data_IF_213078335131
#
_entry.id   IF_213078335131
#
_cell.length_a   1.000
_cell.length_b   1.000
_cell.length_c   1.000
_cell.angle_alpha   90.00
_cell.angle_beta   90.00
_cell.angle_gamma   90.00
#
_symmetry.space_group_name_H-M   'P 1'
#
loop_
_entity.id
_entity.type
_entity.pdbx_description
1 polymer ?
#
# COMPACT_ATOMS: atom_id res chain seq x y z
N UNK A 1 14.04 6.30 20.80
CA UNK A 1 14.58 6.47 19.43
C UNK A 1 13.50 6.04 18.68
N UNK A 2 12.55 6.92 18.26
CA UNK A 2 11.22 6.65 17.46
C UNK A 2 11.33 6.36 16.00
N UNK A 3 12.37 5.92 16.05
CA UNK A 3 13.00 5.16 14.49
C UNK A 3 11.86 3.97 13.71
N UNK A 4 11.85 3.54 14.87
CA UNK A 4 11.42 2.27 14.63
C UNK A 4 10.31 1.72 12.94
N UNK A 5 9.38 2.71 13.24
CA UNK A 5 9.03 2.51 12.31
C UNK A 5 9.17 3.00 10.70
N UNK A 6 10.28 3.66 10.36
CA UNK A 6 11.32 3.91 9.51
C UNK A 6 11.60 2.79 9.16
N UNK A 7 12.45 2.35 10.22
CA UNK A 7 13.35 1.42 10.17
C UNK A 7 12.85 -0.17 9.60
N UNK A 8 11.46 -0.58 10.23
CA UNK A 8 10.81 -1.48 9.68
C UNK A 8 9.99 -1.53 8.29
N UNK A 9 9.90 0.07 8.13
CA UNK A 9 8.96 -0.12 6.67
C UNK A 9 10.12 -0.11 5.54
N UNK A 10 10.87 0.68 6.14
CA UNK A 10 12.29 0.59 5.13
C UNK A 10 12.96 -0.52 4.99
N UNK A 11 13.20 -1.50 5.93
CA UNK A 11 13.52 -3.05 5.36
C UNK A 11 12.73 -3.30 4.92
N UNK A 12 11.27 -3.55 5.01
CA UNK A 12 10.35 -4.57 4.28
C UNK A 12 10.76 -4.11 2.92
N UNK A 13 10.60 -2.63 2.50
CA UNK A 13 10.52 -2.20 1.07
C UNK A 13 12.13 -2.54 0.62
N UNK A 14 13.24 -2.40 1.30
CA UNK A 14 14.44 -2.69 0.55
C UNK A 14 15.00 -4.00 0.21
N UNK A 15 14.61 -5.05 0.87
CA UNK A 15 14.20 -6.08 0.71
C UNK A 15 13.03 -6.68 -0.56
N UNK A 16 12.16 -6.41 -0.68
CA UNK A 16 11.31 -6.41 -1.62
C UNK A 16 12.28 -6.21 -3.11
N UNK A 17 12.72 -5.46 -2.85
CA UNK A 17 13.53 -4.41 -4.02
C UNK A 17 14.68 -5.09 -4.12
N UNK A 18 15.65 -6.35 -3.38
CA UNK A 18 16.49 -6.44 -3.70
C UNK A 18 16.27 -7.78 -4.67
N UNK A 19 15.10 -8.23 -3.99
CA UNK A 19 15.03 -9.89 -5.07
C UNK A 19 13.78 -9.47 -5.93
N UNK A 20 13.68 -8.34 -6.15
CA UNK A 20 12.88 -7.97 -7.43
C UNK A 20 13.24 -8.29 -8.50
N UNK A 21 12.26 -8.52 -9.87
CA UNK A 21 13.30 -8.69 -11.12
C UNK A 21 13.01 -7.31 -11.56
N UNK A 22 14.24 -7.18 -12.73
CA UNK A 22 14.33 -5.75 -13.18
C UNK A 22 12.92 -5.03 -13.60
N UNK A 23 12.12 -5.67 -14.33
CA UNK A 23 10.89 -5.08 -14.83
C UNK A 23 10.14 -4.43 -13.43
N UNK A 24 10.22 -5.37 -12.31
CA UNK A 24 9.58 -4.68 -11.45
C UNK A 24 10.27 -3.66 -10.86
N UNK A 25 11.75 -3.65 -10.79
CA UNK A 25 12.45 -2.57 -10.61
C UNK A 25 12.01 -1.02 -11.55
N UNK A 26 11.73 -1.75 -12.87
CA UNK A 26 11.62 -0.71 -13.54
C UNK A 26 9.88 0.33 -13.59
N UNK A 27 9.26 -1.22 -13.16
CA UNK A 27 7.67 -1.09 -13.15
C UNK A 27 7.43 0.18 -11.34
N UNK A 28 8.34 0.00 -10.64
CA UNK A 28 8.99 1.23 -9.29
C UNK A 28 9.58 2.03 -9.57
N UNK A 29 10.15 2.59 -10.46
CA UNK A 29 10.55 3.67 -11.12
C UNK A 29 9.91 4.16 -11.96
N UNK A 30 8.79 3.85 -12.43
CA UNK A 30 7.56 4.34 -13.62
C UNK A 30 6.41 4.77 -12.57
N UNK A 31 6.56 3.93 -11.12
CA UNK A 31 5.51 4.72 -10.31
C UNK A 31 5.35 5.50 -10.19
N UNK A 32 4.79 7.05 -10.41
CA UNK A 32 4.48 8.17 -10.08
C UNK A 32 4.64 8.81 -8.63
N UNK A 33 5.14 8.35 -7.78
CA UNK A 33 5.76 8.42 -6.49
C UNK A 33 6.90 9.16 -6.30
N UNK A 34 6.92 10.25 -5.67
CA UNK A 34 8.09 11.06 -5.74
C UNK A 34 8.76 10.77 -4.63
N UNK A 35 8.18 10.11 -3.41
CA UNK A 35 8.15 9.42 -2.19
C UNK A 35 8.95 8.26 -2.39
N UNK A 36 8.25 6.87 -3.33
CA UNK A 36 9.07 5.84 -3.73
C UNK A 36 10.46 6.18 -4.19
N UNK A 37 10.27 6.99 -5.24
CA UNK A 37 11.82 7.65 -6.44
C UNK A 37 13.02 7.91 -5.39
N UNK A 38 12.71 8.72 -4.26
CA UNK A 38 14.07 8.82 -2.88
C UNK A 38 14.17 7.57 -2.97
N UNK A 39 13.49 6.52 -1.96
CA UNK A 39 13.87 5.46 -1.75
C UNK A 39 14.70 4.50 -2.44
N UNK A 40 13.58 4.18 -3.46
CA UNK A 40 14.15 3.18 -4.87
C UNK A 40 15.73 3.81 -4.90
N UNK A 41 15.68 4.88 -5.03
CA UNK A 41 17.36 6.02 -5.53
C UNK A 41 17.63 5.72 -4.68
N UNK A 42 18.04 5.60 -3.20
CA UNK A 42 18.90 5.53 -2.53
C UNK A 42 19.35 4.19 -1.89
N UNK A 43 18.44 2.94 -2.33
CA UNK A 43 18.83 2.25 -2.21
C UNK A 43 19.86 1.55 -3.32
N UNK A 44 19.66 2.22 -4.68
CA UNK A 44 20.53 2.18 -5.25
C UNK A 44 22.01 2.43 -4.82
N UNK A 45 22.24 3.63 -3.77
CA UNK A 45 23.23 4.09 -3.45
C UNK A 45 23.70 3.39 -2.59
N UNK A 46 22.86 2.69 -1.73
CA UNK A 46 23.07 1.57 -0.31
C UNK A 46 24.34 0.42 -1.25
N UNK A 47 23.37 0.00 -2.41
CA UNK A 47 24.15 -1.17 -3.23
C UNK A 47 25.32 -0.65 -3.38
N UNK A 48 25.48 0.22 -3.91
CA UNK A 48 26.98 0.86 -4.77
C UNK A 48 27.84 1.25 -3.02
N UNK A 49 27.63 0.93 -2.02
CA UNK A 49 28.46 1.38 -0.93
C UNK A 49 28.64 2.78 -0.92
N UNK A 50 27.88 3.76 -1.26
CA UNK A 50 27.66 5.03 -0.77
C UNK A 50 27.61 5.61 0.40
N UNK A 51 26.16 4.98 1.05
CA UNK A 51 25.67 5.20 2.39
C UNK A 51 25.57 3.95 2.72
N UNK A 52 24.88 4.13 4.38
CA UNK A 52 24.62 2.89 4.93
C UNK A 52 23.02 3.30 5.12
N UNK A 53 22.27 1.96 5.05
CA UNK A 53 20.91 1.45 5.44
C UNK A 53 20.56 2.93 6.19
N UNK A 54 21.15 2.88 7.49
CA UNK A 54 20.95 3.92 8.18
C UNK A 54 20.74 5.29 7.87
N UNK A 55 21.92 5.99 6.90
CA UNK A 55 21.57 6.79 6.38
C UNK A 55 20.47 6.82 5.50
N UNK A 56 19.92 5.95 4.67
CA UNK A 56 18.77 5.69 3.64
C UNK A 56 17.25 6.07 4.14
N UNK A 57 17.35 5.76 5.46
CA UNK A 57 16.22 6.27 6.57
C UNK A 57 16.05 7.36 6.73
N UNK A 58 17.66 7.78 7.74
CA UNK A 58 17.25 9.24 7.72
C UNK A 58 17.30 10.24 7.09
N UNK A 59 17.66 10.14 5.86
CA UNK A 59 17.44 11.04 4.92
C UNK A 59 16.09 11.04 4.17
N UNK A 60 15.36 9.55 3.75
CA UNK A 60 14.17 9.88 4.37
C UNK A 60 13.01 10.41 5.32
N UNK A 61 13.51 10.10 6.67
CA UNK A 61 12.89 10.91 7.59
C UNK A 61 12.99 12.31 7.13
N UNK A 62 13.97 12.69 7.23
CA UNK A 62 14.49 13.82 7.67
C UNK A 62 13.82 14.67 5.98
N UNK A 63 13.38 14.33 4.65
CA UNK A 63 12.88 15.21 3.49
C UNK A 63 11.06 14.98 4.37
N UNK A 64 11.05 13.88 4.87
CA UNK A 64 9.35 13.43 5.62
C UNK A 64 9.12 14.58 6.32
N UNK A 65 9.75 15.10 7.31
CA UNK A 65 9.57 15.97 8.51
C UNK A 65 9.42 17.34 7.26
N UNK A 66 10.61 17.35 6.70
CA UNK A 66 10.69 18.90 6.04
C UNK A 66 9.48 19.34 5.44
N UNK A 67 8.86 18.34 4.51
CA UNK A 67 7.43 18.56 3.65
C UNK A 67 6.38 18.39 4.97
N UNK A 68 6.49 17.51 5.43
CA UNK A 68 4.92 17.27 6.54
C UNK A 68 5.53 17.24 7.96
N UNK A 69 6.08 18.92 8.25
CA UNK A 69 6.14 18.67 9.72
C UNK A 69 5.57 18.31 10.75
N UNK A 70 4.07 19.06 10.48
CA UNK A 70 3.04 18.60 11.54
C UNK A 70 2.11 16.77 11.63
N UNK A 71 2.60 16.24 10.29
CA UNK A 71 2.71 14.02 10.36
C UNK A 71 3.47 13.60 10.69
N UNK A 72 4.89 13.89 10.36
CA UNK A 72 6.09 13.28 10.52
C UNK A 72 6.83 14.12 11.35
N UNK A 73 6.62 14.38 12.62
CA UNK A 73 7.20 14.78 13.91
C UNK A 73 8.33 14.11 14.49
N UNK A 74 9.80 14.93 14.62
CA UNK A 74 10.68 14.15 15.58
C UNK A 74 10.16 13.80 17.18
N UNK A 75 10.74 12.75 17.42
CA UNK A 75 10.64 12.65 18.79
C UNK A 75 9.25 12.44 19.27
N UNK A 76 7.97 11.91 18.78
CA UNK A 76 7.10 11.43 18.79
C UNK A 76 7.11 10.06 17.90
N UNK A 77 5.80 8.85 18.80
CA UNK A 77 5.77 7.96 18.08
C UNK A 77 5.05 8.11 16.64
N UNK A 78 5.51 7.29 15.77
CA UNK A 78 5.59 6.86 14.43
C UNK A 78 4.57 6.00 13.99
N UNK A 79 3.29 6.36 13.09
CA UNK A 79 3.05 5.28 12.29
C UNK A 79 4.00 4.90 10.86
N UNK A 80 4.03 3.30 11.47
CA UNK A 80 4.79 2.59 9.86
C UNK A 80 3.41 2.13 8.33
N UNK A 81 1.79 2.83 9.23
CA UNK A 81 0.66 3.29 7.93
C UNK A 81 1.12 3.93 7.40
N UNK A 82 1.43 5.47 8.06
CA UNK A 82 2.11 6.62 7.65
C UNK A 82 3.04 6.68 6.77
N UNK A 83 4.02 6.09 7.73
CA UNK A 83 5.18 5.80 6.50
C UNK A 83 4.90 5.18 4.95
N UNK A 84 4.18 4.04 4.91
CA UNK A 84 3.98 3.42 4.08
C UNK A 84 3.14 3.69 3.18
N UNK A 85 2.05 4.18 3.32
CA UNK A 85 1.10 4.88 2.43
C UNK A 85 1.48 6.37 2.19
N UNK A 86 3.00 6.90 2.44
CA UNK A 86 3.13 8.12 1.44
C UNK A 86 4.52 7.34 0.24
N UNK A 87 4.55 6.52 0.11
CA UNK A 87 5.11 6.08 -1.52
C UNK A 87 4.43 5.46 -2.22
N UNK A 88 2.97 4.90 -1.49
CA UNK A 88 2.02 4.27 -2.30
C UNK A 88 1.40 5.67 -3.24
N UNK A 89 1.73 7.07 -2.07
CA UNK A 89 0.47 7.96 -2.96
C UNK A 89 1.23 8.15 -4.43
N UNK A 90 0.64 7.73 -5.50
CA UNK A 90 1.25 8.47 -6.57
C UNK A 90 -0.04 8.93 -6.95
N UNK A 91 0.06 9.76 -8.49
CA UNK A 91 -0.73 10.54 -8.89
C UNK A 91 -1.82 9.73 -10.13
N UNK A 92 -1.90 8.87 -10.29
CA UNK A 92 -2.58 7.46 -10.92
C UNK A 92 -3.97 7.58 -9.73
N UNK A 93 -5.10 7.39 -10.38
CA UNK A 93 -5.82 6.90 -9.19
C UNK A 93 -6.52 5.32 -9.65
N UNK A 94 -6.45 4.93 -8.89
CA UNK A 94 -6.23 3.28 -8.57
C UNK A 94 -7.57 2.54 -8.41
N UNK A 95 -8.35 2.93 -7.94
CA UNK A 95 -10.11 3.07 -7.89
C UNK A 95 -10.84 3.56 -8.56
N UNK A 96 -12.24 3.28 -9.38
CA UNK A 96 -13.45 4.09 -9.53
C UNK A 96 -14.74 3.99 -9.25
N UNK A 97 -15.41 4.48 -8.00
CA UNK A 97 -16.81 3.81 -7.59
C UNK A 97 -17.82 4.87 -8.50
N UNK A 98 -18.60 3.55 -9.12
CA UNK A 98 -19.43 3.54 -9.86
C UNK A 98 -20.71 3.96 -9.30
N UNK A 99 -22.11 4.20 -9.03
CA UNK A 99 -23.29 3.97 -8.91
C UNK A 99 -24.30 3.87 -10.23
N UNK A 100 -24.78 2.62 -10.31
CA UNK A 100 -25.84 2.02 -10.76
C UNK A 100 -27.29 1.59 -10.29
N UNK A 101 -27.83 2.18 -11.06
CA UNK A 101 -29.55 1.83 -10.53
C UNK A 101 -30.08 0.03 -11.84
N UNK A 102 -31.14 -0.30 -10.94
CA UNK A 102 -31.77 -1.51 -11.91
C UNK A 102 -32.14 -0.76 -13.40
N UNK A 103 -32.34 0.30 -13.31
CA UNK A 103 -32.72 0.70 -15.06
C UNK A 103 -31.52 1.51 -16.35
N UNK A 104 -30.06 0.91 -15.17
CA UNK A 104 -28.82 1.39 -16.19
C UNK A 104 -28.39 2.91 -16.19
N UNK A 105 -29.31 3.14 -15.28
CA UNK A 105 -29.22 5.08 -14.92
C UNK A 105 -27.82 4.75 -14.18
N UNK A 106 -26.56 5.66 -14.42
CA UNK A 106 -25.49 5.36 -13.93
C UNK A 106 -24.83 7.19 -13.94
N UNK A 107 -23.86 7.34 -12.67
CA UNK A 107 -23.01 8.13 -12.69
C UNK A 107 -21.68 7.63 -11.91
N UNK A 108 -20.73 8.02 -12.59
CA UNK A 108 -18.91 8.36 -12.14
C UNK A 108 -18.99 9.37 -11.25
N UNK A 109 -18.57 9.30 -10.01
CA UNK A 109 -18.67 10.21 -8.49
C UNK A 109 -17.18 10.16 -8.23
N UNK A 110 -16.25 9.57 -8.52
CA UNK A 110 -14.94 9.44 -7.78
C UNK A 110 -13.92 8.36 -8.13
N UNK A 111 -12.48 8.87 -8.21
CA UNK A 111 -11.49 8.01 -8.28
C UNK A 111 -10.58 8.21 -7.28
N UNK A 112 -10.33 6.78 -6.46
CA UNK A 112 -9.14 7.02 -5.20
C UNK A 112 -7.60 6.77 -5.61
N UNK A 113 -6.71 7.58 -4.89
CA UNK A 113 -5.56 7.78 -5.42
C UNK A 113 -4.72 6.56 -3.91
N UNK A 114 -5.38 6.00 -3.33
CA UNK A 114 -4.60 4.95 -2.17
C UNK A 114 -5.59 4.72 -1.90
N UNK A 115 -5.31 3.35 -1.56
CA UNK A 115 -5.80 2.01 -0.43
C UNK A 115 -5.72 2.10 1.03
N UNK A 116 -6.18 2.02 1.82
CA UNK A 116 -6.77 1.95 3.31
C UNK A 116 -8.02 1.55 3.37
N UNK A 117 -7.90 -0.55 3.60
CA UNK A 117 -8.84 -0.96 3.83
C UNK A 117 -7.52 -2.06 4.46
N UNK A 118 -8.53 -3.21 5.27
CA UNK A 118 -7.85 -4.00 6.32
C UNK A 118 -8.13 -5.43 5.37
N UNK A 119 -7.20 -6.12 5.59
CA UNK A 119 -6.81 -7.64 4.68
C UNK A 119 -8.25 -7.96 4.45
N UNK A 120 -8.53 -8.63 5.34
CA UNK A 120 -10.41 -8.87 5.05
C UNK A 120 -11.02 -8.27 4.43
N UNK A 121 -11.32 -7.12 4.47
CA UNK A 121 -11.87 -6.26 3.53
C UNK A 121 -11.46 -6.13 2.22
N UNK A 122 -10.35 -6.22 1.93
CA UNK A 122 -9.32 -6.87 0.62
C UNK A 122 -9.94 -7.84 0.02
N UNK A 123 -10.03 -9.02 0.67
CA UNK A 123 -10.53 -10.06 0.31
C UNK A 123 -11.61 -10.12 0.21
N UNK A 124 -12.41 -9.78 1.06
CA UNK A 124 -14.09 -9.86 1.09
C UNK A 124 -14.21 -9.05 -0.43
N UNK A 125 -14.10 -7.65 -0.60
CA UNK A 125 -14.03 -6.78 -2.00
C UNK A 125 -13.46 -7.58 -2.93
N UNK A 126 -12.43 -8.49 -2.99
CA UNK A 126 -12.14 -9.24 -4.58
C UNK A 126 -12.73 -10.42 -4.40
N UNK A 127 -13.13 -11.11 -3.02
CA UNK A 127 -13.78 -12.41 -3.43
C UNK A 127 -15.36 -12.56 -3.11
N UNK A 128 -16.09 -11.59 -2.47
CA UNK A 128 -17.36 -11.62 -2.58
C UNK A 128 -18.03 -9.77 -2.08
N UNK A 129 -17.72 -9.20 -2.62
CA UNK A 129 -18.99 -7.88 -2.98
C UNK A 129 -20.26 -8.29 -3.60
N UNK A 130 -21.17 -9.05 -3.21
CA UNK A 130 -22.42 -8.84 -3.76
C UNK A 130 -22.31 -7.05 -3.84
N UNK A 131 -22.54 -6.10 -4.82
CA UNK A 131 -23.63 -5.62 -5.92
C UNK A 131 -24.51 -5.11 -4.19
N UNK A 132 -23.97 -3.76 -4.42
CA UNK A 132 -25.39 -2.44 -3.40
C UNK A 132 -25.25 -3.02 -1.55
N UNK A 133 -24.68 -1.81 -1.51
CA UNK A 133 -25.80 -1.07 -0.57
C UNK A 133 -26.43 -0.02 -1.17
N UNK A 134 -27.16 0.13 -0.95
CA UNK A 134 -28.30 1.36 -1.40
C UNK A 134 -28.36 2.19 -0.32
N UNK A 135 -27.32 3.36 -0.88
CA UNK A 135 -27.41 4.76 0.05
C UNK A 135 -28.02 5.72 -0.18
N UNK A 136 -29.03 5.54 -2.00
CA UNK A 136 -29.28 6.52 -2.37
C UNK A 136 -30.20 6.42 -3.16
N UNK A 137 -31.58 6.76 -3.67
CA UNK A 137 -32.10 6.95 -4.66
C UNK A 137 -31.89 7.12 -6.26
N UNK A 138 -32.04 6.48 -7.20
CA UNK A 138 -31.87 7.00 -8.40
C UNK A 138 -32.77 8.06 -8.73
N UNK A 139 -31.91 9.60 -9.23
CA UNK A 139 -32.57 10.78 -9.14
C UNK A 139 -33.75 10.71 -10.59
N UNK A 140 -33.64 9.98 -11.01
CA UNK A 140 -33.95 9.93 -12.95
C UNK A 140 -35.35 8.66 -12.21
N UNK A 141 -35.22 7.62 -11.40
CA UNK A 141 -36.24 6.30 -11.77
C UNK A 141 -36.70 5.75 -10.31
N UNK A 142 -36.14 7.12 -9.13
CA UNK A 142 -36.13 6.49 -8.29
C UNK A 142 -36.05 5.00 -7.10
N UNK A 143 -35.21 4.17 -8.13
CA UNK A 143 -35.30 2.98 -8.18
C UNK A 143 -33.80 2.86 -7.20
N UNK A 144 -33.49 1.68 -6.45
CA UNK A 144 -32.23 1.46 -5.55
C UNK A 144 -30.84 1.72 -6.44
N UNK A 145 -29.79 2.76 -5.66
CA UNK A 145 -28.73 2.37 -6.71
C UNK A 145 -27.77 1.65 -6.10
N UNK A 146 -26.93 1.23 -6.72
CA UNK A 146 -26.05 0.00 -6.14
C UNK A 146 -24.58 1.08 -6.63
N UNK A 147 -23.86 0.87 -5.09
CA UNK A 147 -22.14 1.30 -5.40
C UNK A 147 -21.80 0.06 -5.66
N UNK A 148 -20.66 0.43 -6.74
CA UNK A 148 -19.49 -0.59 -7.27
C UNK A 148 -18.19 -0.20 -7.12
N UNK A 149 -17.44 -0.75 -7.40
CA UNK A 149 -15.83 -0.55 -7.58
C UNK A 149 -15.18 -0.94 -8.54
N UNK A 150 -14.37 -0.04 -9.28
CA UNK A 150 -13.37 -0.81 -10.64
C UNK A 150 -12.31 -0.52 -10.10
N UNK A 151 -11.33 -1.46 -10.17
CA UNK A 151 -9.94 -0.92 -10.08
C UNK A 151 -9.21 -0.20 -11.78
N UNK A 152 -8.73 0.33 -11.48
CA UNK A 152 -8.43 1.28 -13.32
C UNK A 152 -6.68 0.98 -13.79
N UNK A 153 -5.71 0.70 -11.88
CA UNK A 153 -4.50 0.53 -12.16
C UNK A 153 -4.35 -0.52 -10.93
N UNK A 154 -3.71 -1.25 -11.54
CA UNK A 154 -2.85 -2.34 -10.70
C UNK A 154 -1.47 -1.34 -10.48
N UNK A 155 -1.40 -0.91 -8.79
CA UNK A 155 0.00 -0.51 -8.87
C UNK A 155 1.03 -1.18 -8.54
N UNK A 156 2.56 -1.16 -8.63
CA UNK A 156 3.47 -2.10 -8.15
C UNK A 156 3.75 -2.61 -7.29
N UNK A 157 3.00 -2.06 -5.96
CA UNK A 157 3.10 -2.01 -4.57
C UNK A 157 1.80 -1.99 -3.79
N UNK A 158 0.86 -2.98 -3.23
CA UNK A 158 -0.24 -2.65 -2.66
C UNK A 158 -0.07 -2.81 -0.90
N UNK A 159 -0.07 -1.81 0.03
CA UNK A 159 0.11 -1.99 0.92
C UNK A 159 -1.67 -2.03 1.69
N UNK A 160 -1.72 -2.62 2.52
CA UNK A 160 -2.57 -2.90 3.08
C UNK A 160 -2.34 -2.94 4.81
N UNK A 161 -3.38 -2.27 5.55
CA UNK A 161 -3.32 -1.71 6.49
C UNK A 161 -4.29 -2.55 7.47
N UNK A 162 -4.36 -3.57 8.23
CA UNK A 162 -5.54 -4.46 9.46
C UNK A 162 -5.15 -4.38 10.68
N UNK A 163 -6.40 -4.45 10.99
CA UNK A 163 -6.51 -3.94 12.31
C UNK A 163 -7.89 -5.42 13.24
N UNK A 164 -7.25 -5.70 14.16
CA UNK A 164 -7.79 -7.13 14.67
C UNK A 164 -7.60 -8.08 13.95
N UNK A 165 -7.01 -8.77 13.71
CA UNK A 165 -6.94 -10.29 12.77
C UNK A 165 -6.85 -11.16 13.46
N UNK A 166 -7.49 -11.71 13.54
CA UNK A 166 -7.51 -13.31 14.14
C UNK A 166 -7.07 -14.80 13.40
N UNK A 167 -6.82 -14.31 11.99
CA UNK A 167 -6.63 -15.39 10.85
C UNK A 167 -5.50 -14.99 10.33
N UNK A 168 -4.46 -15.78 9.63
CA UNK A 168 -3.05 -15.72 8.95
C UNK A 168 -4.04 -15.03 7.83
N UNK A 169 -3.16 -13.91 6.87
CA UNK A 169 -3.19 -13.64 5.74
C UNK A 169 -3.12 -14.11 4.65
N UNK A 170 -3.65 -14.33 3.78
CA UNK A 170 -3.37 -14.89 2.26
C UNK A 170 -1.92 -14.62 1.85
N UNK A 171 -1.45 -15.61 1.27
CA UNK A 171 -0.08 -15.37 0.58
C UNK A 171 -0.19 -14.25 -0.97
N UNK A 172 -1.52 -14.60 -1.35
CA UNK A 172 -1.51 -13.79 -2.81
C UNK A 172 -3.13 -12.91 -2.78
N UNK A 173 -3.35 -12.13 -3.29
CA UNK A 173 -4.35 -11.36 -3.49
C UNK A 173 -4.42 -11.19 -5.38
N UNK A 174 -5.81 -11.36 -5.61
CA UNK A 174 -6.02 -11.36 -6.95
C UNK A 174 -6.86 -10.01 -7.12
N UNK A 175 -6.63 -8.86 -8.17
CA UNK A 175 -7.25 -7.88 -8.73
C UNK A 175 -7.41 -7.45 -10.12
N UNK A 176 -9.15 -7.54 -10.00
CA UNK A 176 -8.93 -6.84 -11.90
C UNK A 176 -8.94 -6.24 -12.06
N UNK A 177 -8.11 -5.79 -12.92
CA UNK A 177 -8.30 -4.37 -13.94
C UNK A 177 -8.15 -4.34 -15.27
N UNK A 178 -9.69 -4.06 -15.44
CA UNK A 178 -10.22 -3.88 -17.17
C UNK A 178 -10.49 -5.05 -17.56
N UNK A 179 -10.71 -6.51 -16.63
CA UNK A 179 -10.85 -7.74 -17.65
C UNK A 179 -9.85 -8.48 -17.37
N UNK A 180 -8.66 -8.38 -16.61
CA UNK A 180 -7.44 -8.55 -16.53
C UNK A 180 -7.23 -9.13 -14.80
N UNK A 181 -6.80 -9.93 -14.48
CA UNK A 181 -6.58 -10.90 -13.16
C UNK A 181 -4.71 -10.31 -12.95
N UNK A 182 -4.44 -9.42 -12.36
CA UNK A 182 -3.66 -8.99 -11.62
C UNK A 182 -3.23 -10.13 -10.04
N UNK A 183 -2.56 -10.92 -10.26
CA UNK A 183 -1.51 -11.91 -8.91
C UNK A 183 -0.81 -10.48 -8.17
N UNK A 184 -1.00 -10.65 -7.32
CA UNK A 184 -0.17 -9.86 -6.06
C UNK A 184 0.58 -11.10 -4.98
N UNK A 185 2.03 -11.59 -4.69
CA UNK A 185 1.82 -11.74 -3.39
C UNK A 185 3.03 -11.04 -2.48
N UNK A 186 2.09 -11.75 -1.25
CA UNK A 186 2.74 -11.03 -0.28
C UNK A 186 4.02 -11.37 0.42
N UNK A 187 4.60 -9.95 0.59
CA UNK A 187 6.35 -9.63 0.55
C UNK A 187 6.81 -9.63 1.35
N UNK A 188 5.37 -9.05 2.64
CA UNK A 188 6.52 -8.43 4.37
C UNK A 188 4.84 -8.19 4.74
N UNK A 189 5.20 -7.85 6.05
CA UNK A 189 4.23 -7.91 7.01
C UNK A 189 4.21 -7.03 8.14
N UNK A 190 3.86 -5.77 8.55
CA UNK A 190 4.73 -5.38 9.97
C UNK A 190 3.46 -5.15 10.84
N UNK A 191 4.54 -5.81 11.60
CA UNK A 191 3.09 -5.61 13.32
C UNK A 191 3.52 -5.07 14.11
N UNK A 192 2.75 -4.23 15.13
CA UNK A 192 3.07 -3.37 15.62
C UNK A 192 2.23 -3.83 17.22
N UNK A 193 2.86 -3.89 18.33
CA UNK A 193 2.68 -4.20 19.90
C UNK A 193 3.73 -3.98 20.82
N UNK A 194 3.35 -3.67 22.04
CA UNK A 194 4.62 -3.03 22.98
C UNK A 194 4.93 -1.88 22.35
N UNK A 195 4.30 -1.07 22.02
CA UNK A 195 4.91 0.06 21.55
C UNK A 195 6.31 0.47 20.64
N UNK A 196 5.94 -1.05 20.04
CA UNK A 196 7.59 -1.17 19.25
C UNK A 196 7.25 -2.44 17.86
N UNK A 197 7.64 -2.00 16.79
CA UNK A 197 7.50 -2.51 15.44
C UNK A 197 8.23 -3.58 15.15
N UNK A 198 7.86 -4.65 14.84
CA UNK A 198 8.44 -5.89 13.79
C UNK A 198 8.18 -6.20 12.83
N UNK A 199 8.63 -6.88 11.79
CA UNK A 199 8.47 -7.05 10.62
C UNK A 199 8.69 -8.37 10.34
N UNK A 200 7.90 -9.27 9.26
CA UNK A 200 8.59 -10.23 8.88
C UNK A 200 8.54 -10.25 7.12
N UNK A 201 9.42 -10.33 6.58
CA UNK A 201 9.44 -10.07 4.91
C UNK A 201 9.44 -12.04 4.39
N UNK A 202 9.38 -12.08 3.54
CA UNK A 202 9.01 -13.38 2.88
C UNK A 202 9.93 -13.43 1.51
N UNK A 203 11.17 -14.08 0.93
CA UNK A 203 11.47 -14.34 0.40
C UNK A 203 11.28 -14.97 -1.29
N UNK A 204 11.54 -14.87 -1.83
CA UNK A 204 11.38 -15.64 -3.26
C UNK A 204 11.04 -17.50 -3.20
N UNK A 205 11.98 -17.74 -2.27
CA UNK A 205 11.53 -19.18 -1.80
C UNK A 205 10.72 -19.99 -0.61
N UNK A 206 10.09 -18.87 -0.60
CA UNK A 206 9.24 -18.85 1.01
C UNK A 206 10.24 -18.54 2.52
N UNK A 207 11.36 -18.86 2.19
CA UNK A 207 11.87 -18.47 3.29
C UNK A 207 11.54 -16.76 4.22
N UNK A 208 11.38 -16.84 5.47
CA UNK A 208 10.95 -15.86 6.34
C UNK A 208 11.83 -15.03 7.28
N UNK A 209 12.14 -13.89 6.88
CA UNK A 209 13.11 -12.89 7.68
C UNK A 209 12.02 -12.27 8.33
N UNK A 210 12.60 -12.31 10.27
CA UNK A 210 12.58 -11.63 10.70
C UNK A 210 13.14 -10.00 11.27
N UNK A 211 12.99 -8.99 11.81
CA UNK A 211 13.52 -7.74 11.85
C UNK A 211 12.89 -6.82 13.05
N UNK A 212 13.37 -7.36 14.02
CA UNK A 212 12.81 -6.67 15.36
C UNK A 212 13.11 -5.04 15.49
N UNK A 213 13.41 -3.80 14.49
CA UNK A 213 13.26 -2.92 14.24
C UNK A 213 14.10 -1.76 15.22
N UNK A 214 15.03 -2.80 15.67
CA UNK A 214 16.70 -2.45 16.07
C UNK A 214 17.62 -2.52 15.92
#
# INVERSE_FOLDING_TARGET
>A
NNSCAYDITVYVLYNTWCIASQDYKNALRKFESPWLNILVTSFTKYSNRQYTLEEVRDYFRQHLNREFPASFVFGTEMSAEAVMLKWCNGFVAFESIHYTCRNSHGIIQSSKMAYTCSLQQVIEECKVRPIARSVVLCSLCMSDVVEGHRYLYAPPLLNVVVVFMTVSPDLTIHIDVDGIAMLYHLVGIVYYGNSHFTARFTNTDGSVWFNDGI
#
